data_IF_155022910601
#
_entry.id   IF_155022910601
#
_cell.length_a   1.000
_cell.length_b   1.000
_cell.length_c   1.000
_cell.angle_alpha   90.00
_cell.angle_beta   90.00
_cell.angle_gamma   90.00
#
_symmetry.space_group_name_H-M   'P 1'
#
loop_
_entity.id
_entity.type
_entity.pdbx_description
1 polymer ?
#
# COMPACT_ATOMS: atom_id res chain seq x y z
N UNK A 1 3.80 6.80 34.02
CA UNK A 1 5.35 6.09 33.87
C UNK A 1 5.43 5.37 33.32
N UNK A 2 5.81 5.06 31.85
CA UNK A 2 5.90 4.47 31.07
C UNK A 2 7.62 3.66 31.63
N UNK A 3 7.24 2.12 31.91
CA UNK A 3 8.03 1.14 32.26
C UNK A 3 8.70 0.95 30.71
N UNK A 4 10.10 1.30 30.47
CA UNK A 4 11.01 0.67 29.53
C UNK A 4 11.30 -0.43 29.83
N UNK A 5 11.15 -1.43 29.10
CA UNK A 5 12.15 -3.13 29.22
C UNK A 5 13.05 -2.80 28.78
N UNK A 6 14.13 -3.68 29.68
CA UNK A 6 15.63 -3.30 29.40
C UNK A 6 15.69 -5.10 28.23
N UNK A 7 16.87 -4.58 27.29
CA UNK A 7 17.66 -5.66 26.33
C UNK A 7 17.58 -6.71 27.46
N UNK A 8 18.25 -6.89 28.93
CA UNK A 8 18.16 -7.93 29.37
C UNK A 8 16.93 -8.86 30.28
N UNK A 9 15.36 -8.27 30.27
CA UNK A 9 14.83 -9.19 30.69
C UNK A 9 13.90 -9.98 29.41
N UNK A 10 14.12 -9.32 28.21
CA UNK A 10 13.82 -10.21 27.03
C UNK A 10 13.98 -11.47 26.22
N UNK A 11 15.68 -11.53 27.60
CA UNK A 11 16.61 -12.79 27.01
C UNK A 11 15.97 -13.70 28.18
N UNK A 12 15.89 -13.35 29.04
CA UNK A 12 15.32 -14.23 30.00
C UNK A 12 14.26 -15.21 29.93
N UNK A 13 12.93 -14.69 28.81
CA UNK A 13 11.65 -15.30 28.85
C UNK A 13 11.64 -16.08 27.73
N UNK A 14 12.76 -16.54 27.12
CA UNK A 14 13.00 -17.41 26.04
C UNK A 14 13.42 -19.10 26.76
N UNK A 15 13.39 -19.49 27.76
CA UNK A 15 14.11 -20.63 28.21
C UNK A 15 12.87 -21.29 28.90
N UNK A 16 11.93 -21.79 28.85
CA UNK A 16 10.96 -23.07 29.41
C UNK A 16 9.81 -23.45 28.35
N UNK A 17 10.26 -24.19 27.30
CA UNK A 17 9.68 -25.31 26.55
C UNK A 17 10.47 -26.47 26.23
N UNK A 18 10.94 -27.51 26.52
CA UNK A 18 11.87 -27.96 26.20
C UNK A 18 11.55 -29.73 26.93
N UNK A 19 10.53 -30.21 26.86
CA UNK A 19 10.36 -31.81 27.56
C UNK A 19 9.69 -32.30 26.51
N UNK A 20 9.67 -32.98 26.05
CA UNK A 20 7.96 -34.35 25.62
C UNK A 20 7.94 -34.76 24.10
N UNK A 21 9.01 -34.91 23.36
CA UNK A 21 8.29 -36.49 23.01
C UNK A 21 9.27 -37.39 22.59
N UNK A 22 10.14 -37.92 23.15
CA UNK A 22 11.36 -38.89 21.67
C UNK A 22 10.53 -40.26 21.58
N UNK A 23 11.13 -41.21 20.68
CA UNK A 23 10.10 -42.05 20.10
C UNK A 23 9.33 -42.03 19.18
N UNK A 24 9.72 -42.51 18.05
CA UNK A 24 9.77 -43.79 17.00
C UNK A 24 9.87 -43.80 15.83
N UNK A 25 11.31 -44.46 15.53
CA UNK A 25 12.36 -44.58 14.18
C UNK A 25 11.86 -45.53 13.10
N UNK A 26 12.81 -45.10 12.16
CA UNK A 26 12.95 -46.20 11.24
C UNK A 26 12.60 -45.27 9.61
N UNK A 27 13.46 -45.06 8.77
CA UNK A 27 13.78 -45.19 7.59
C UNK A 27 13.51 -44.41 6.21
N UNK A 28 14.78 -44.19 5.70
CA UNK A 28 15.07 -43.93 4.59
C UNK A 28 15.15 -42.17 4.17
N UNK A 29 16.61 -42.16 3.61
CA UNK A 29 16.40 -40.84 2.80
C UNK A 29 16.75 -39.01 2.36
N UNK A 30 17.87 -38.95 2.46
CA UNK A 30 18.37 -37.34 2.27
C UNK A 30 17.18 -37.10 1.72
N UNK A 31 16.61 -35.48 1.92
CA UNK A 31 16.30 -34.20 1.32
C UNK A 31 16.03 -33.10 1.74
N UNK A 32 17.73 -32.20 1.77
CA UNK A 32 17.66 -30.77 2.39
C UNK A 32 16.23 -30.33 1.98
N UNK A 33 15.05 -30.04 3.12
CA UNK A 33 14.20 -28.95 2.72
C UNK A 33 14.39 -27.63 3.60
N UNK A 34 14.68 -26.89 3.50
CA UNK A 34 14.81 -25.37 4.21
C UNK A 34 13.41 -25.56 4.31
N UNK A 35 13.21 -25.44 5.65
CA UNK A 35 11.90 -24.69 6.51
C UNK A 35 11.68 -23.02 6.78
N UNK A 36 10.86 -22.98 5.46
CA UNK A 36 11.00 -21.48 4.96
C UNK A 36 9.79 -21.00 6.16
N UNK A 37 9.77 -20.78 7.04
CA UNK A 37 8.84 -20.02 8.11
C UNK A 37 7.73 -19.39 7.67
N UNK A 38 6.78 -19.80 6.96
CA UNK A 38 5.67 -19.10 6.13
C UNK A 38 5.20 -18.13 8.01
N UNK A 39 5.35 -17.20 8.74
CA UNK A 39 4.24 -16.80 9.37
C UNK A 39 2.77 -17.18 8.80
N UNK A 40 1.93 -17.60 9.26
CA UNK A 40 1.06 -18.06 8.36
C UNK A 40 0.22 -16.84 8.66
N UNK A 41 0.15 -15.33 8.07
CA UNK A 41 -0.80 -14.39 8.00
C UNK A 41 -2.44 -14.86 8.11
N UNK A 42 -2.63 -14.82 9.14
CA UNK A 42 -4.18 -15.21 9.18
C UNK A 42 -5.15 -14.68 8.03
N UNK A 43 -5.28 -15.35 7.29
CA UNK A 43 -6.32 -14.32 6.04
C UNK A 43 -7.69 -13.82 6.78
N UNK A 44 -7.60 -13.20 7.25
CA UNK A 44 -9.19 -12.69 7.29
C UNK A 44 -10.02 -12.70 6.29
N UNK A 45 -10.89 -13.73 6.32
CA UNK A 45 -12.19 -13.51 5.19
C UNK A 45 -12.78 -12.65 5.14
N UNK A 46 -12.39 -11.68 5.14
CA UNK A 46 -13.24 -10.40 4.63
C UNK A 46 -12.71 -9.87 3.47
N UNK A 47 -13.46 -8.98 2.22
CA UNK A 47 -13.28 -8.72 1.28
C UNK A 47 -12.24 -7.37 1.58
N UNK A 48 -10.88 -7.29 0.60
CA UNK A 48 -10.14 -6.10 0.73
C UNK A 48 -11.28 -5.07 0.30
N UNK A 49 -10.33 -3.57 1.14
CA UNK A 49 -10.50 -2.30 0.18
C UNK A 49 -9.32 -2.06 -0.83
N UNK A 50 -9.59 -2.19 -1.83
CA UNK A 50 -8.55 -1.81 -3.07
C UNK A 50 -8.11 -0.45 -2.74
N UNK A 51 -6.72 -0.26 -2.75
CA UNK A 51 -6.10 1.22 -3.09
C UNK A 51 -5.40 1.68 -3.91
N UNK A 52 -5.91 2.30 -4.65
CA UNK A 52 -4.58 2.61 -6.49
C UNK A 52 -3.65 3.51 -5.85
N UNK A 53 -2.28 3.33 -5.92
CA UNK A 53 -0.76 3.95 -6.21
C UNK A 53 -0.51 4.36 -7.02
N UNK A 54 -0.46 5.75 -7.40
CA UNK A 54 -0.21 5.56 -8.84
C UNK A 54 1.44 7.13 -8.72
N UNK A 55 2.32 7.16 -9.62
CA UNK A 55 3.35 8.03 -9.98
C UNK A 55 4.22 7.55 -10.84
N UNK A 56 5.36 8.44 -10.93
CA UNK A 56 6.03 7.77 -12.27
C UNK A 56 7.57 7.05 -11.41
N UNK A 57 6.90 5.32 -11.79
CA UNK A 57 8.03 4.56 -10.93
C UNK A 57 9.31 4.67 -11.83
N UNK A 58 9.61 4.57 -12.80
CA UNK A 58 10.69 4.72 -13.77
C UNK A 58 10.53 6.54 -14.37
N UNK A 59 11.59 6.05 -15.08
CA UNK A 59 12.37 7.86 -15.61
C UNK A 59 12.62 8.81 -14.38
N UNK A 60 12.80 9.50 -14.70
CA UNK A 60 13.79 10.96 -14.30
C UNK A 60 12.77 11.24 -12.53
N UNK A 61 11.93 11.18 -12.86
CA UNK A 61 10.96 11.35 -11.96
C UNK A 61 10.84 10.09 -10.83
N UNK A 62 11.56 9.18 -11.14
CA UNK A 62 10.72 7.86 -10.46
C UNK A 62 11.42 7.71 -8.69
N UNK A 63 12.54 8.98 -8.31
CA UNK A 63 12.73 8.97 -6.97
C UNK A 63 11.39 9.21 -6.20
N UNK A 64 10.56 10.05 -6.58
CA UNK A 64 9.24 10.82 -6.25
C UNK A 64 8.07 10.01 -5.98
N UNK A 65 8.19 9.33 -7.04
CA UNK A 65 6.91 8.00 -7.04
C UNK A 65 7.26 6.76 -6.36
N UNK A 66 8.27 6.19 -6.34
CA UNK A 66 8.64 5.60 -5.67
C UNK A 66 8.53 5.34 -3.92
N UNK A 67 8.82 6.73 -3.49
CA UNK A 67 8.93 7.38 -2.31
C UNK A 67 7.29 7.13 -1.93
N UNK A 68 6.78 7.84 -2.61
CA UNK A 68 4.95 7.81 -2.26
C UNK A 68 4.61 5.52 -2.63
N UNK A 69 4.77 5.41 -3.40
CA UNK A 69 4.38 3.77 -3.35
C UNK A 69 5.01 3.31 -1.68
N UNK A 70 6.23 3.00 -1.49
CA UNK A 70 7.24 2.81 -0.45
C UNK A 70 6.58 3.42 0.49
N UNK A 71 6.15 4.47 0.99
CA UNK A 71 5.86 5.76 2.13
C UNK A 71 3.80 4.92 2.22
N UNK A 72 2.85 4.94 1.27
CA UNK A 72 1.90 4.47 1.13
C UNK A 72 2.02 2.62 1.57
N UNK A 73 2.64 2.24 1.22
CA UNK A 73 2.82 0.74 1.40
C UNK A 73 3.20 0.07 2.80
N UNK A 74 4.06 0.88 3.58
CA UNK A 74 4.53 1.10 4.79
C UNK A 74 3.11 1.64 5.78
N UNK A 75 3.02 2.51 5.18
CA UNK A 75 1.07 2.77 6.38
C UNK A 75 0.28 1.85 6.48
N UNK A 76 0.24 1.28 5.01
CA UNK A 76 -1.24 0.47 4.61
C UNK A 76 -0.99 -1.37 5.32
N UNK A 77 0.22 -1.45 5.55
CA UNK A 77 0.98 -2.57 6.16
C UNK A 77 0.90 -2.06 7.81
N UNK A 78 0.85 -1.20 8.38
CA UNK A 78 0.85 -1.13 9.64
C UNK A 78 -0.92 -1.07 9.49
N UNK A 79 -1.64 -0.36 9.39
CA UNK A 79 -3.55 -0.43 9.27
C UNK A 79 -3.76 -1.72 9.23
N UNK A 80 -3.27 -2.65 8.20
CA UNK A 80 -3.11 -3.77 8.23
C UNK A 80 -3.16 -4.73 9.79
N UNK A 81 -1.45 -4.35 10.06
CA UNK A 81 -1.37 -4.86 11.73
C UNK A 81 -2.32 -4.81 12.45
N UNK A 82 -3.20 -4.10 12.71
CA UNK A 82 -4.22 -3.30 13.25
C UNK A 82 -5.37 -3.71 13.00
N UNK A 83 -5.45 -4.84 11.89
CA UNK A 83 -7.10 -4.95 11.74
C UNK A 83 -7.46 -4.67 10.82
N UNK A 84 -6.84 -3.41 10.19
CA UNK A 84 -7.71 -3.02 9.07
C UNK A 84 -8.45 -2.18 9.16
N UNK A 85 -9.43 -1.57 7.86
CA UNK A 85 -10.36 -0.40 8.15
C UNK A 85 -11.66 -1.26 7.93
N UNK A 86 -12.16 -1.04 9.12
CA UNK A 86 -13.60 -2.36 9.99
C UNK A 86 -13.24 -3.36 9.50
N UNK A 87 -12.46 -3.96 9.85
CA UNK A 87 -11.81 -5.56 10.02
C UNK A 87 -11.71 -5.85 8.63
N UNK A 88 -11.40 -5.17 7.65
CA UNK A 88 -11.23 -5.65 5.90
C UNK A 88 -9.28 -4.94 5.72
N UNK A 89 -8.93 -5.97 5.33
CA UNK A 89 -7.68 -5.26 4.65
C UNK A 89 -7.42 -4.86 3.69
N UNK A 90 -6.61 -3.44 3.70
CA UNK A 90 -6.23 -2.62 2.32
C UNK A 90 -5.61 -3.43 1.57
N UNK A 91 -5.39 -3.60 0.21
CA UNK A 91 -4.81 -4.38 -0.96
C UNK A 91 -4.01 -3.01 -1.90
N UNK A 92 -2.54 -2.79 -2.14
CA UNK A 92 -2.14 -1.75 -2.87
C UNK A 92 -2.53 -2.29 -4.30
N UNK A 93 -2.85 -1.80 -4.92
CA UNK A 93 -2.60 -1.85 -6.72
C UNK A 93 -1.83 -0.52 -7.03
N UNK A 94 -0.30 -0.51 -7.42
CA UNK A 94 0.34 0.10 -8.13
C UNK A 94 0.60 0.09 -9.72
N UNK A 95 0.73 1.24 -9.54
CA UNK A 95 0.98 1.52 -11.53
C UNK A 95 2.05 2.62 -11.67
N UNK A 96 2.92 2.80 -12.65
CA UNK A 96 3.98 3.27 -12.82
C UNK A 96 3.51 4.09 -14.47
N UNK A 97 3.16 5.15 -14.14
CA UNK A 97 2.71 6.42 -15.87
C UNK A 97 3.31 7.28 -15.91
N UNK A 98 5.14 6.67 -15.51
CA UNK A 98 6.34 7.49 -16.86
C UNK A 98 6.18 8.62 -16.34
N UNK A 99 6.15 9.47 -15.43
CA UNK A 99 5.43 11.09 -16.10
C UNK A 99 4.71 11.71 -17.18
N UNK A 100 3.58 10.62 -17.65
CA UNK A 100 3.17 10.99 -18.59
C UNK A 100 1.77 11.18 -18.97
N UNK A 101 0.69 12.22 -18.80
CA UNK A 101 -0.44 12.59 -18.53
C UNK A 101 -1.20 11.60 -19.09
N UNK A 102 -1.00 10.91 -20.34
CA UNK A 102 -1.97 9.34 -21.38
C UNK A 102 -1.62 8.37 -20.54
N UNK A 103 -0.37 8.27 -20.19
CA UNK A 103 -0.13 7.09 -19.43
C UNK A 103 -1.35 7.02 -18.16
N UNK A 104 -0.98 8.21 -17.58
CA UNK A 104 -1.76 8.20 -16.07
C UNK A 104 -3.11 8.03 -16.26
N UNK A 105 -3.60 8.72 -17.33
CA UNK A 105 -5.29 8.41 -17.20
C UNK A 105 -5.48 6.95 -17.68
N UNK A 106 -4.49 6.14 -18.53
CA UNK A 106 -4.54 4.78 -18.87
C UNK A 106 -4.45 4.28 -17.38
N UNK A 107 -3.75 4.19 -16.63
CA UNK A 107 -3.02 3.76 -15.30
C UNK A 107 -4.84 3.58 -14.67
N UNK A 108 -5.40 4.81 -14.71
CA UNK A 108 -6.37 5.29 -13.51
C UNK A 108 -7.78 4.76 -14.18
N UNK A 109 -7.67 4.45 -15.03
CA UNK A 109 -8.83 3.65 -15.68
C UNK A 109 -8.73 2.13 -15.56
N UNK A 110 -7.26 1.58 -15.62
CA UNK A 110 -7.09 0.15 -15.22
C UNK A 110 -6.79 0.20 -13.92
N UNK A 111 -7.15 0.83 -13.16
CA UNK A 111 -7.39 0.53 -11.59
C UNK A 111 -8.71 0.63 -10.87
N UNK A 112 -9.36 1.36 -11.87
CA UNK A 112 -10.77 1.57 -11.64
C UNK A 112 -11.76 0.02 -12.21
N UNK A 113 -10.96 -0.36 -13.65
CA UNK A 113 -12.10 -1.66 -13.78
C UNK A 113 -11.20 -3.04 -12.32
N UNK A 114 -10.04 -2.74 -12.17
CA UNK A 114 -9.85 -3.75 -10.87
C UNK A 114 -10.21 -3.14 -9.72
N UNK A 115 -11.23 -2.51 -9.38
CA UNK A 115 -12.58 -1.92 -8.09
C UNK A 115 -11.82 -1.68 -7.19
N UNK A 116 -10.60 -0.36 -7.32
CA UNK A 116 -10.10 0.44 -6.31
C UNK A 116 -11.43 1.38 -5.33
N UNK A 117 -11.37 1.89 -4.60
CA UNK A 117 -12.05 2.79 -3.98
C UNK A 117 -11.27 4.17 -3.68
N UNK A 118 -10.01 4.16 -3.72
CA UNK A 118 -9.45 5.32 -3.72
C UNK A 118 -8.19 5.52 -4.47
N UNK A 119 -7.88 6.96 -4.74
CA UNK A 119 -6.06 7.03 -5.41
C UNK A 119 -5.46 7.64 -4.59
N UNK A 120 -4.52 7.07 -4.21
CA UNK A 120 -2.84 7.87 -3.54
C UNK A 120 -2.45 8.07 -4.41
N UNK A 121 -1.89 9.73 -5.03
CA UNK A 121 -1.56 9.84 -6.75
C UNK A 121 -2.52 10.81 -7.16
N UNK A 122 -1.51 11.17 -8.39
CA UNK A 122 -0.34 11.38 -8.62
C UNK A 122 0.69 12.19 -8.36
N UNK A 123 1.87 12.25 -8.69
CA UNK A 123 3.11 12.69 -8.05
C UNK A 123 2.85 14.15 -8.23
N UNK A 124 3.57 13.92 -9.80
CA UNK A 124 3.51 15.22 -10.39
C UNK A 124 2.48 15.81 -10.87
N UNK A 125 2.43 17.33 -11.58
CA UNK A 125 1.48 18.46 -11.83
C UNK A 125 0.48 18.31 -12.72
N UNK A 126 1.77 17.43 -13.68
CA UNK A 126 0.68 17.37 -15.11
C UNK A 126 0.08 16.41 -15.34
N UNK A 127 0.11 14.68 -14.94
CA UNK A 127 -0.34 13.40 -14.94
C UNK A 127 -1.60 13.66 -13.85
N UNK A 128 -1.47 14.37 -12.91
CA UNK A 128 -2.28 14.96 -11.71
C UNK A 128 -3.54 15.73 -12.46
N UNK A 129 -3.21 16.66 -12.88
CA UNK A 129 -4.23 17.51 -13.70
C UNK A 129 -5.18 16.13 -14.40
N UNK A 130 -4.69 15.40 -15.15
CA UNK A 130 -5.44 14.29 -16.20
C UNK A 130 -6.43 14.07 -15.49
N UNK A 131 -5.75 12.71 -14.16
CA UNK A 131 -6.16 12.14 -13.49
C UNK A 131 -7.29 12.73 -12.51
N UNK A 132 -6.91 14.40 -12.30
CA UNK A 132 -8.08 14.91 -11.37
C UNK A 132 -9.06 15.06 -12.47
N UNK A 133 -9.39 15.58 -13.28
CA UNK A 133 -10.29 15.75 -14.28
C UNK A 133 -11.05 14.26 -14.18
N UNK A 134 -10.31 13.32 -14.66
CA UNK A 134 -11.30 11.60 -14.69
C UNK A 134 -11.65 10.92 -13.78
N UNK A 135 -11.15 11.16 -13.05
CA UNK A 135 -11.57 11.02 -11.06
C UNK A 135 -13.10 11.58 -10.56
N UNK A 136 -13.60 12.69 -11.19
CA UNK A 136 -14.31 13.37 -11.01
C UNK A 136 -15.92 12.43 -11.42
N UNK A 137 -15.14 11.76 -12.88
CA UNK A 137 -16.54 10.90 -13.67
C UNK A 137 -16.69 9.80 -13.08
N UNK A 138 -15.45 9.48 -12.25
CA UNK A 138 -15.67 7.93 -11.42
C UNK A 138 -16.19 8.06 -9.83
N UNK A 139 -16.34 9.93 -9.55
CA UNK A 139 -16.34 9.86 -7.91
C UNK A 139 -15.58 9.36 -6.97
N UNK A 140 -14.35 9.56 -7.49
CA UNK A 140 -13.37 8.49 -7.04
C UNK A 140 -12.38 9.32 -6.15
N UNK A 141 -12.49 9.51 -4.89
CA UNK A 141 -11.35 10.16 -3.89
C UNK A 141 -10.03 9.67 -4.37
N UNK A 142 -9.81 11.14 -4.74
CA UNK A 142 -7.37 10.99 -4.90
C UNK A 142 -7.07 12.30 -3.59
N UNK A 143 -6.21 11.18 -3.12
CA UNK A 143 -5.02 12.32 -2.53
C UNK A 143 -3.97 12.52 -3.40
N UNK A 144 -3.65 14.02 -3.78
CA UNK A 144 -2.20 13.72 -3.92
C UNK A 144 -1.36 14.07 -3.19
N UNK A 145 -0.28 13.30 -3.72
CA UNK A 145 1.03 13.21 -2.82
C UNK A 145 2.15 14.44 -2.76
N UNK A 146 2.31 15.33 -3.98
CA UNK A 146 3.31 16.09 -4.25
C UNK A 146 2.87 17.03 -4.94
N UNK A 147 1.72 16.85 -5.82
CA UNK A 147 1.47 18.04 -6.98
C UNK A 147 0.96 19.42 -6.13
N UNK A 148 1.76 20.44 -6.96
CA UNK A 148 1.30 21.52 -6.05
C UNK A 148 0.83 22.74 -6.74
N UNK A 149 -0.01 22.53 -8.22
CA UNK A 149 -0.68 23.45 -8.97
C UNK A 149 -1.79 23.68 -8.21
N UNK A 150 -2.05 24.84 -8.45
CA UNK A 150 -3.72 25.35 -7.45
C UNK A 150 -4.64 24.50 -8.45
N UNK A 151 -4.82 24.47 -9.77
CA UNK A 151 -5.68 23.94 -10.34
C UNK A 151 -5.68 21.88 -10.62
N UNK A 152 -4.89 21.90 -10.05
CA UNK A 152 -5.30 20.35 -9.02
C UNK A 152 -6.32 20.31 -8.07
N UNK A 153 -6.98 21.58 -6.94
CA UNK A 153 -8.11 21.46 -6.29
C UNK A 153 -9.09 23.01 -6.77
N UNK A 154 -8.40 23.55 -7.60
CA UNK A 154 -9.15 24.21 -7.65
C UNK A 154 -8.86 25.15 -9.29
N UNK A 155 -10.31 25.14 -9.77
CA UNK A 155 -10.35 25.95 -10.96
C UNK A 155 -10.63 27.19 -10.95
N UNK A 156 -9.46 27.83 -11.24
CA UNK A 156 -10.03 29.65 -11.01
C UNK A 156 -10.87 30.20 -12.50
N UNK A 157 -10.92 29.29 -13.48
CA UNK A 157 -11.87 29.78 -14.91
C UNK A 157 -13.31 29.76 -14.30
N UNK A 158 -13.64 28.58 -13.38
CA UNK A 158 -14.89 28.33 -13.10
C UNK A 158 -15.50 28.55 -11.73
N UNK A 159 -14.47 29.13 -10.69
CA UNK A 159 -14.52 29.33 -9.37
C UNK A 159 -15.31 27.98 -8.92
N UNK A 160 -14.73 27.04 -9.28
CA UNK A 160 -15.10 25.57 -8.75
C UNK A 160 -14.19 24.64 -8.18
N UNK A 161 -14.55 24.06 -6.63
CA UNK A 161 -13.37 23.29 -6.45
C UNK A 161 -13.60 21.83 -6.84
N UNK A 162 -12.21 20.90 -6.96
CA UNK A 162 -12.94 20.04 -7.53
C UNK A 162 -12.70 18.99 -6.25
N UNK A 163 -13.74 18.50 -5.85
CA UNK A 163 -14.43 17.91 -4.77
C UNK A 163 -13.93 16.47 -4.50
N UNK A 164 -13.44 15.76 -5.09
CA UNK A 164 -12.86 14.29 -5.49
C UNK A 164 -11.38 14.49 -5.30
N UNK A 165 -10.39 15.95 -5.09
CA UNK A 165 -9.30 15.94 -4.92
C UNK A 165 -8.51 16.77 -3.22
N UNK A 166 -7.73 15.89 -2.91
CA UNK A 166 -7.42 16.46 -1.37
C UNK A 166 -5.82 16.55 -2.00
#
# INVERSE_FOLDING_TARGET
MKKMITRRQFMAAAGVVAAASALTACGGSSASTAASSAAGSAAASGSTIKVGVMGPLTGDASVYGQAVVNGASLYMKQVNADGGVNGKQLEIIAMDEQGDATQAVTCFTKMCDQGITALVGDVTTTPTLAVAAESADYNMPMVTASATAEAVTYDAETDTVNENVF
#
